data_IF_398845168227
#
_entry.id   IF_398845168227
#
_cell.length_a   1.000
_cell.length_b   1.000
_cell.length_c   1.000
_cell.angle_alpha   90.00
_cell.angle_beta   90.00
_cell.angle_gamma   90.00
#
_symmetry.space_group_name_H-M   'P 1'
#
loop_
_entity.id
_entity.type
_entity.pdbx_description
1 polymer ?
#
# COMPACT_ATOMS: atom_id res chain seq x y z
N UNK A 1 -35.74 40.17 29.79
CA UNK A 1 -35.41 38.83 30.09
C UNK A 1 -35.37 38.77 28.43
N UNK A 2 -33.89 38.42 27.77
CA UNK A 2 -33.89 37.81 26.11
C UNK A 2 -33.31 36.60 26.52
N UNK A 3 -34.21 35.11 26.09
CA UNK A 3 -33.57 33.72 26.29
C UNK A 3 -32.58 33.59 24.57
N UNK A 4 -31.57 33.84 24.72
CA UNK A 4 -30.39 33.17 23.60
C UNK A 4 -30.50 31.89 23.57
N UNK A 5 -31.41 31.36 22.46
CA UNK A 5 -31.21 30.42 21.71
C UNK A 5 -29.85 29.96 21.51
N UNK A 6 -29.06 29.26 21.93
CA UNK A 6 -28.45 28.68 21.65
C UNK A 6 -28.54 27.49 20.26
N UNK A 7 -28.02 27.75 18.88
CA UNK A 7 -28.02 26.96 18.14
C UNK A 7 -26.55 26.59 18.18
N UNK A 8 -27.32 25.12 18.73
CA UNK A 8 -26.16 23.82 18.40
C UNK A 8 -26.33 23.07 17.52
N UNK A 9 -25.79 23.72 15.90
CA UNK A 9 -25.57 23.18 14.76
C UNK A 9 -24.25 22.05 15.24
N UNK A 10 -24.96 20.79 15.52
CA UNK A 10 -24.00 19.51 15.52
C UNK A 10 -24.43 19.06 14.04
N UNK A 11 -23.78 19.70 13.24
CA UNK A 11 -23.22 18.73 11.91
C UNK A 11 -23.43 17.27 12.56
N UNK A 12 -24.34 16.83 11.86
CA UNK A 12 -24.25 14.91 12.16
C UNK A 12 -23.28 14.41 10.68
N UNK A 13 -22.56 14.41 11.32
CA UNK A 13 -21.31 13.60 10.36
C UNK A 13 -22.34 12.10 9.74
N UNK A 14 -22.26 12.39 8.56
CA UNK A 14 -23.08 11.59 7.93
C UNK A 14 -22.35 10.41 7.80
N UNK A 15 -22.73 9.40 7.87
CA UNK A 15 -22.19 7.94 8.23
C UNK A 15 -21.27 7.68 7.00
N UNK A 16 -20.30 7.03 6.76
CA UNK A 16 -19.34 7.02 5.70
C UNK A 16 -20.74 5.36 4.74
N UNK A 17 -20.50 5.05 3.63
CA UNK A 17 -21.33 3.81 3.53
C UNK A 17 -20.13 3.04 2.69
N UNK A 18 -18.89 3.47 2.40
CA UNK A 18 -18.09 2.69 1.42
C UNK A 18 -16.98 3.20 2.25
N UNK A 19 -16.32 2.10 2.36
CA UNK A 19 -14.32 2.10 3.05
C UNK A 19 -13.42 1.61 2.10
N UNK A 20 -12.77 2.58 1.30
CA UNK A 20 -11.59 2.25 1.00
C UNK A 20 -9.92 2.23 0.92
N UNK A 21 -9.04 1.59 0.48
CA UNK A 21 -7.86 1.52 1.03
C UNK A 21 -7.07 1.98 -0.17
N UNK A 22 -5.66 2.71 -0.54
CA UNK A 22 -4.98 2.92 -1.20
C UNK A 22 -4.92 2.03 -2.55
N UNK A 23 -3.90 1.14 -2.41
CA UNK A 23 -3.89 0.20 -3.16
C UNK A 23 -4.74 -0.89 -3.54
N UNK A 24 -6.33 -0.73 -3.22
CA UNK A 24 -7.57 -1.14 -3.88
C UNK A 24 -7.64 -0.68 -4.68
N UNK A 25 -7.66 0.79 -4.69
CA UNK A 25 -7.52 1.79 -6.15
C UNK A 25 -6.97 1.62 -7.14
N UNK A 26 -5.41 1.32 -6.14
CA UNK A 26 -4.79 1.30 -7.57
C UNK A 26 -4.74 -0.62 -8.44
N UNK A 27 -5.15 -1.31 -7.14
CA UNK A 27 -6.16 -2.25 -8.34
C UNK A 27 -6.84 -2.49 -9.11
N UNK A 28 -7.95 -1.64 -8.72
CA UNK A 28 -8.89 -0.96 -9.66
C UNK A 28 -8.25 -0.22 -10.58
N UNK A 29 -7.71 0.25 -10.36
CA UNK A 29 -6.71 1.00 -11.80
C UNK A 29 -6.58 -0.11 -12.59
N UNK A 30 -5.41 -0.82 -12.25
CA UNK A 30 -5.09 -1.76 -13.28
C UNK A 30 -6.14 -2.80 -13.96
N UNK A 31 -7.46 -3.04 -13.33
CA UNK A 31 -8.13 -3.91 -13.73
C UNK A 31 -9.03 -2.86 -14.93
N UNK A 32 -8.70 -1.66 -14.68
CA UNK A 32 -9.56 -0.58 -15.84
C UNK A 32 -8.49 -0.34 -16.37
N UNK A 33 -7.53 -0.15 -16.88
CA UNK A 33 -6.18 -0.65 -17.81
C UNK A 33 -6.15 -1.70 -18.12
N UNK A 34 -7.00 -2.66 -18.11
CA UNK A 34 -6.62 -4.59 -18.47
C UNK A 34 -6.13 -3.98 -20.06
N UNK A 35 -7.16 -3.27 -21.34
CA UNK A 35 -6.24 -3.16 -22.58
C UNK A 35 -4.88 -2.44 -22.97
N UNK A 36 -4.62 -1.52 -21.67
CA UNK A 36 -3.14 -0.86 -22.19
C UNK A 36 -1.99 -1.40 -21.50
N UNK A 37 -2.64 -2.47 -20.41
CA UNK A 37 -1.39 -3.28 -20.04
C UNK A 37 -1.57 -4.69 -20.58
N UNK A 38 -2.00 -5.39 -21.42
CA UNK A 38 -1.92 -6.46 -22.08
C UNK A 38 -1.29 -5.86 -23.64
N UNK A 39 -1.62 -4.99 -23.80
CA UNK A 39 -1.30 -4.42 -25.68
C UNK A 39 0.56 -4.07 -24.88
N UNK A 40 0.89 -3.86 -23.73
CA UNK A 40 1.80 -3.30 -23.27
C UNK A 40 2.85 -4.10 -23.41
N UNK A 41 2.43 -5.33 -22.72
CA UNK A 41 2.91 -6.57 -22.40
C UNK A 41 3.04 -7.68 -23.48
N UNK A 42 1.69 -7.69 -24.49
CA UNK A 42 2.21 -8.67 -25.60
C UNK A 42 1.24 -8.78 -26.68
N UNK A 43 0.83 -7.25 -26.58
CA UNK A 43 0.65 -6.85 -28.28
C UNK A 43 1.20 -6.72 -29.10
N UNK A 44 2.60 -6.88 -28.83
CA UNK A 44 3.71 -6.97 -29.48
C UNK A 44 4.62 -8.45 -29.88
N UNK A 45 3.89 -9.10 -29.70
CA UNK A 45 4.17 -10.79 -29.55
C UNK A 45 3.27 -11.19 -30.56
N UNK A 46 4.27 -12.00 -31.38
CA UNK A 46 3.59 -12.69 -32.72
C UNK A 46 3.12 -14.27 -31.83
N UNK A 47 3.28 -14.47 -30.83
CA UNK A 47 3.15 -15.58 -29.82
C UNK A 47 2.74 -15.08 -28.63
N UNK A 48 1.89 -14.25 -28.05
CA UNK A 48 1.53 -13.70 -26.54
C UNK A 48 1.35 -15.18 -25.78
N UNK A 49 2.12 -15.06 -24.59
CA UNK A 49 1.76 -16.76 -23.21
C UNK A 49 0.22 -16.47 -23.10
N UNK A 50 -0.13 -15.80 -23.21
CA UNK A 50 -1.95 -15.19 -22.86
C UNK A 50 -2.91 -14.39 -23.63
N UNK A 51 -4.11 -14.81 -24.06
CA UNK A 51 -4.87 -14.28 -25.13
C UNK A 51 -5.14 -12.91 -24.24
N UNK A 52 -5.95 -12.09 -24.82
CA UNK A 52 -6.59 -10.97 -24.40
C UNK A 52 -7.41 -11.01 -23.31
N UNK A 53 -8.33 -12.14 -23.83
CA UNK A 53 -9.48 -12.86 -22.80
C UNK A 53 -8.95 -13.09 -21.91
N UNK A 54 -7.89 -14.14 -22.00
CA UNK A 54 -7.53 -14.91 -20.56
C UNK A 54 -7.03 -13.62 -19.92
N UNK A 55 -6.21 -12.92 -20.29
CA UNK A 55 -5.48 -11.61 -19.22
C UNK A 55 -7.42 -10.94 -18.78
N UNK A 56 -8.05 -10.62 -19.67
CA UNK A 56 -8.82 -9.72 -18.82
C UNK A 56 -9.56 -10.62 -17.84
N UNK A 57 -9.93 -11.95 -18.11
CA UNK A 57 -10.89 -12.93 -16.87
C UNK A 57 -9.61 -12.35 -15.64
N UNK A 58 -8.62 -12.90 -15.93
CA UNK A 58 -7.06 -13.07 -14.95
C UNK A 58 -7.67 -11.63 -14.27
N UNK A 59 -7.80 -10.26 -14.47
CA UNK A 59 -7.73 -9.13 -13.81
C UNK A 59 -8.85 -8.66 -13.35
N UNK A 60 -10.28 -9.29 -14.35
CA UNK A 60 -11.32 -9.61 -13.43
C UNK A 60 -11.35 -10.55 -11.74
N UNK A 61 -10.83 -11.75 -12.02
CA UNK A 61 -10.40 -12.28 -10.98
C UNK A 61 -9.70 -11.59 -10.32
N UNK A 62 -8.51 -11.00 -10.43
CA UNK A 62 -7.93 -10.76 -9.28
C UNK A 62 -8.52 -9.03 -8.55
N UNK A 63 -9.09 -8.41 -9.33
CA UNK A 63 -9.48 -7.46 -8.78
C UNK A 63 -10.91 -7.98 -7.38
N UNK A 64 -11.56 -9.26 -7.91
CA UNK A 64 -12.46 -9.51 -6.89
C UNK A 64 -11.60 -10.21 -5.88
N UNK A 65 -10.69 -11.13 -6.17
CA UNK A 65 -9.79 -11.28 -5.05
C UNK A 65 -9.28 -10.55 -3.75
N UNK A 66 -8.70 -8.97 -4.13
CA UNK A 66 -8.31 -7.64 -3.66
C UNK A 66 -9.67 -7.43 -2.79
N UNK A 67 -10.98 -7.31 -3.50
CA UNK A 67 -11.89 -6.83 -2.58
C UNK A 67 -12.24 -7.90 -1.60
N UNK A 68 -12.17 -8.79 -2.05
CA UNK A 68 -12.61 -10.42 -0.69
C UNK A 68 -11.09 -10.20 -0.23
N UNK A 69 -10.16 -9.64 0.08
CA UNK A 69 -8.93 -9.41 0.80
C UNK A 69 -8.39 -11.18 1.09
N UNK A 70 -8.32 -11.74 -0.31
CA UNK A 70 -8.02 -13.20 -0.66
C UNK A 70 -6.07 -12.80 -0.05
N UNK A 71 -5.72 -13.80 0.39
CA UNK A 71 -4.37 -13.79 0.59
C UNK A 71 -3.63 -14.08 -0.82
N UNK A 72 -2.67 -13.37 -1.02
CA UNK A 72 -1.99 -13.48 -1.97
C UNK A 72 -0.49 -13.33 -1.65
N UNK A 73 0.59 -14.21 -2.22
CA UNK A 73 1.78 -13.89 -1.87
C UNK A 73 2.61 -14.57 -3.03
N UNK A 74 3.74 -14.46 -3.26
CA UNK A 74 5.10 -14.70 -4.12
C UNK A 74 6.30 -14.79 -3.56
N UNK A 75 7.05 -15.16 -4.06
CA UNK A 75 8.83 -14.56 -4.19
C UNK A 75 8.87 -13.45 -3.67
N UNK A 76 8.46 -12.24 -5.23
CA UNK A 76 8.70 -11.09 -5.05
C UNK A 76 8.20 -10.25 -3.95
N UNK A 77 6.80 -10.38 -3.25
CA UNK A 77 5.95 -9.94 -2.35
C UNK A 77 7.05 -10.61 -1.43
N UNK A 78 7.35 -11.66 -0.95
CA UNK A 78 8.09 -12.17 0.29
C UNK A 78 9.44 -11.49 0.53
N UNK A 79 10.14 -11.31 -1.07
CA UNK A 79 11.70 -10.30 -0.98
C UNK A 79 11.59 -9.08 -0.60
N UNK A 80 10.56 -8.09 -1.17
CA UNK A 80 9.65 -6.82 -0.90
C UNK A 80 9.91 -6.97 0.63
N UNK A 81 8.86 -7.99 1.60
CA UNK A 81 8.50 -8.05 2.62
C UNK A 81 9.38 -7.91 3.47
N UNK A 82 10.82 -8.77 3.12
CA UNK A 82 12.05 -8.97 3.97
C UNK A 82 12.78 -8.13 3.79
N UNK A 83 12.85 -7.06 2.55
CA UNK A 83 13.60 -6.15 2.62
C UNK A 83 12.78 -4.76 3.65
N UNK A 84 11.53 -4.55 3.37
CA UNK A 84 11.21 -3.41 4.07
C UNK A 84 11.39 -4.20 6.09
N UNK A 85 11.08 -5.23 6.38
CA UNK A 85 11.50 -5.60 7.69
C UNK A 85 12.97 -5.36 7.97
N UNK A 86 14.03 -5.57 7.58
CA UNK A 86 15.49 -5.36 7.40
C UNK A 86 15.26 -3.64 7.95
N UNK A 87 14.92 -2.76 6.77
CA UNK A 87 15.32 -1.31 6.92
C UNK A 87 13.96 -1.32 8.18
N UNK A 88 13.25 -1.65 8.83
CA UNK A 88 12.49 -1.01 10.13
C UNK A 88 12.81 -1.57 11.36
N UNK A 89 13.75 -2.74 10.72
CA UNK A 89 14.34 -3.35 12.06
C UNK A 89 15.78 -2.48 12.68
N UNK A 90 16.43 -2.12 11.59
CA UNK A 90 17.62 -1.14 11.54
C UNK A 90 16.91 0.38 11.70
N UNK A 91 16.30 0.80 11.46
CA UNK A 91 15.37 2.11 12.02
C UNK A 91 15.29 2.27 13.46
N UNK A 92 14.47 0.73 14.13
CA UNK A 92 14.82 1.31 15.56
C UNK A 92 16.08 0.59 16.54
N UNK A 93 17.10 0.58 15.46
CA UNK A 93 18.15 0.11 16.17
C UNK A 93 17.97 -1.45 16.50
N UNK A 94 17.78 -2.12 16.00
CA UNK A 94 17.43 -3.76 16.52
C UNK A 94 17.85 -4.61 15.15
N UNK A 95 18.39 -5.53 15.72
CA UNK A 95 19.29 -6.95 14.82
C UNK A 95 18.39 -8.08 15.11
N UNK A 96 17.59 -7.49 16.10
CA UNK A 96 17.21 -9.22 16.45
C UNK A 96 15.67 -9.32 17.24
N UNK A 97 14.68 -9.91 17.13
CA UNK A 97 13.37 -9.71 17.52
C UNK A 97 12.71 -10.91 17.75
N UNK A 98 11.38 -11.50 18.18
CA UNK A 98 10.98 -12.60 18.37
C UNK A 98 10.50 -13.59 17.04
N UNK A 99 10.75 -13.01 16.00
CA UNK A 99 10.50 -13.30 14.72
C UNK A 99 11.70 -13.36 13.55
N UNK A 100 12.42 -12.52 13.55
CA UNK A 100 13.63 -12.50 12.96
C UNK A 100 15.04 -12.15 13.31
N UNK A 101 15.84 -12.62 12.96
CA UNK A 101 17.13 -12.33 13.35
C UNK A 101 18.05 -11.71 11.67
N UNK A 102 18.42 -10.75 11.56
CA UNK A 102 19.53 -9.82 10.85
C UNK A 102 21.04 -10.50 11.50
N UNK A 103 21.86 -10.45 10.47
CA UNK A 103 22.97 -10.84 10.52
C UNK A 103 24.02 -10.35 9.12
N UNK A 104 24.77 -9.50 9.47
CA UNK A 104 25.61 -8.88 8.66
C UNK A 104 27.29 -9.23 8.22
N UNK A 105 27.89 -9.65 7.14
CA UNK A 105 28.93 -9.82 6.30
C UNK A 105 29.24 -8.66 6.14
N UNK A 106 29.89 -8.28 6.80
CA UNK A 106 31.01 -6.91 6.38
C UNK A 106 31.76 -7.09 5.07
N UNK A 107 32.91 -8.27 4.89
CA UNK A 107 33.44 -8.78 3.66
C UNK A 107 32.62 -8.70 2.10
N UNK A 108 31.79 -9.23 2.68
CA UNK A 108 30.35 -9.50 1.17
C UNK A 108 29.95 -8.20 0.90
N UNK A 109 29.58 -6.76 2.30
CA UNK A 109 28.40 -6.48 2.00
C UNK A 109 27.43 -6.35 1.88
N UNK A 110 26.68 -7.59 2.59
CA UNK A 110 25.44 -8.47 2.97
C UNK A 110 25.12 -7.99 4.00
N UNK A 111 23.94 -7.93 3.63
CA UNK A 111 22.82 -8.40 5.53
C UNK A 111 22.11 -9.31 5.01
N UNK A 112 21.43 -10.23 5.92
CA UNK A 112 20.61 -11.36 5.72
C UNK A 112 19.80 -11.30 6.83
N UNK A 113 18.61 -11.57 6.82
CA UNK A 113 17.28 -11.53 7.03
C UNK A 113 17.31 -13.08 7.30
N UNK A 114 16.24 -13.82 8.51
CA UNK A 114 16.19 -14.73 8.62
C UNK A 114 15.12 -15.04 9.56
N UNK A 115 14.10 -15.51 9.54
CA UNK A 115 12.65 -16.15 9.95
C UNK A 115 12.88 -17.22 10.95
N UNK A 116 12.51 -16.81 12.53
CA UNK A 116 12.52 -17.63 13.46
C UNK A 116 11.69 -18.70 13.56
N UNK A 117 11.73 -20.00 13.50
CA UNK A 117 10.52 -21.21 13.75
C UNK A 117 11.03 -22.00 14.59
N UNK A 118 9.88 -21.34 15.55
CA UNK A 118 10.30 -21.93 17.28
C UNK A 118 9.35 -23.19 17.51
N UNK A 119 10.24 -24.63 17.27
CA UNK A 119 9.12 -25.41 17.96
C UNK A 119 9.42 -26.04 19.28
N UNK A 120 8.37 -26.20 20.14
CA UNK A 120 8.21 -26.77 21.41
C UNK A 120 8.49 -28.77 21.14
N UNK A 121 9.41 -29.28 21.94
CA UNK A 121 9.30 -31.12 21.56
C UNK A 121 8.11 -31.43 22.81
N UNK A 122 8.20 -32.68 22.26
CA UNK A 122 7.07 -33.26 23.44
C UNK A 122 8.06 -33.19 24.87
N UNK A 123 8.93 -32.32 25.30
CA UNK A 123 9.44 -32.43 26.73
C UNK A 123 8.82 -31.22 26.91
N UNK A 124 8.70 -30.28 26.27
CA UNK A 124 8.50 -28.34 26.15
C UNK A 124 9.39 -28.04 26.39
N UNK A 125 10.95 -28.35 25.55
CA UNK A 125 12.10 -27.68 25.39
C UNK A 125 11.66 -26.82 23.78
N UNK A 126 12.23 -25.94 23.88
CA UNK A 126 12.16 -25.20 22.67
C UNK A 126 13.31 -25.48 22.12
N UNK A 127 13.35 -25.15 21.17
CA UNK A 127 14.05 -25.52 19.44
C UNK A 127 13.95 -24.49 18.86
N UNK A 128 15.19 -24.03 18.23
CA UNK A 128 15.11 -22.51 17.54
C UNK A 128 15.30 -23.01 15.67
N UNK A 129 15.10 -22.87 15.10
CA UNK A 129 16.13 -22.99 13.09
C UNK A 129 15.64 -22.04 12.59
N UNK A 130 16.59 -21.36 12.28
CA UNK A 130 16.26 -20.18 10.30
C UNK A 130 16.04 -20.65 9.66
N UNK A 131 14.99 -19.78 9.30
CA UNK A 131 14.50 -20.61 7.77
C UNK A 131 14.26 -19.28 6.87
N UNK A 132 13.70 -19.50 5.58
CA UNK A 132 13.12 -18.35 4.84
C UNK A 132 14.61 -17.30 4.66
N UNK A 133 16.06 -17.60 4.75
CA UNK A 133 17.09 -16.55 4.57
C UNK A 133 16.73 -15.64 3.41
N UNK A 134 17.00 -14.72 3.53
CA UNK A 134 17.04 -13.59 2.23
C UNK A 134 18.17 -13.02 2.60
N UNK A 135 19.24 -12.35 1.68
CA UNK A 135 20.09 -11.40 1.43
C UNK A 135 20.02 -10.29 0.51
N UNK A 136 20.88 -9.34 1.37
CA UNK A 136 20.28 -8.37 0.48
C UNK A 136 21.92 -7.03 0.53
N UNK A 137 22.07 -6.42 -0.42
CA UNK A 137 23.44 -5.02 -0.48
C UNK A 137 22.91 -4.45 0.92
N UNK A 138 24.00 -4.73 2.30
CA UNK A 138 23.92 -3.42 2.98
C UNK A 138 24.24 -2.22 2.21
N UNK A 139 25.22 -1.92 1.48
CA UNK A 139 24.97 -0.19 1.25
C UNK A 139 23.28 0.50 0.91
N UNK A 140 22.67 -0.34 -0.12
CA UNK A 140 21.41 -0.07 -0.29
C UNK A 140 20.66 -0.17 0.78
N UNK A 141 20.25 -1.27 1.70
CA UNK A 141 19.66 -1.12 3.05
C UNK A 141 20.12 0.16 3.62
N UNK A 142 21.51 0.38 3.91
CA UNK A 142 21.56 1.26 4.88
C UNK A 142 21.16 2.71 4.52
N UNK A 143 21.17 2.98 2.90
CA UNK A 143 21.27 4.23 2.11
C UNK A 143 19.51 4.26 2.89
N UNK A 144 18.38 3.24 2.67
CA UNK A 144 17.06 3.91 2.73
C UNK A 144 16.86 3.74 4.33
N UNK A 145 18.06 3.36 5.23
CA UNK A 145 17.76 3.45 6.83
C UNK A 145 18.18 4.64 6.92
N UNK A 146 19.80 5.09 6.19
CA UNK A 146 19.66 6.96 6.68
C UNK A 146 18.45 7.54 5.96
N UNK A 147 18.32 7.48 4.78
CA UNK A 147 16.92 8.30 4.64
C UNK A 147 16.07 8.48 5.46
N UNK A 148 15.28 7.48 5.86
CA UNK A 148 14.16 7.00 6.87
C UNK A 148 14.56 7.65 8.06
N UNK A 149 15.66 8.24 8.84
CA UNK A 149 15.65 8.48 9.82
C UNK A 149 14.79 9.63 10.54
N UNK A 150 14.41 8.99 11.50
CA UNK A 150 13.62 10.41 12.12
C UNK A 150 12.03 9.82 12.13
N UNK A 151 11.60 8.98 10.52
CA UNK A 151 10.48 9.06 10.02
C UNK A 151 9.58 8.51 11.49
N UNK A 152 8.26 8.76 11.07
CA UNK A 152 7.33 7.86 11.82
C UNK A 152 6.34 6.59 10.62
N UNK A 153 6.99 5.59 11.14
CA UNK A 153 6.72 4.44 10.48
C UNK A 153 5.45 4.09 10.51
N UNK A 154 4.84 3.56 9.14
CA UNK A 154 3.16 3.05 9.79
C UNK A 154 2.28 3.71 10.32
N UNK A 155 2.41 5.19 9.77
CA UNK A 155 1.69 5.82 10.18
C UNK A 155 0.08 6.25 9.35
N UNK A 156 -0.91 5.68 10.57
CA UNK A 156 -2.19 5.28 10.37
C UNK A 156 -3.40 6.46 9.71
N UNK A 157 -3.89 6.71 8.57
CA UNK A 157 -3.83 8.41 8.44
C UNK A 157 -5.61 7.69 8.02
N UNK A 158 -6.67 8.52 8.12
CA UNK A 158 -7.97 8.59 7.00
C UNK A 158 -8.62 9.74 6.90
N UNK A 159 -9.85 9.61 6.04
CA UNK A 159 -10.17 10.99 5.68
C UNK A 159 -11.86 10.60 5.30
N UNK A 160 -12.57 11.47 4.76
CA UNK A 160 -14.08 11.47 4.47
C UNK A 160 -14.25 12.50 2.85
N UNK A 161 -14.50 11.11 1.56
CA UNK A 161 -14.44 11.76 0.66
C UNK A 161 -15.59 11.88 0.45
N UNK A 162 -16.80 13.12 0.10
CA UNK A 162 -18.10 13.51 -0.74
C UNK A 162 -18.23 12.93 -2.25
N UNK A 163 -18.87 11.95 -2.54
CA UNK A 163 -19.55 10.91 -3.71
C UNK A 163 -20.51 11.46 -3.88
N UNK A 164 -21.54 11.06 -5.64
CA UNK A 164 -22.70 11.27 -6.02
C UNK A 164 -23.25 10.10 -5.09
N UNK A 165 -22.35 8.61 -4.65
CA UNK A 165 -23.45 7.70 -3.89
C UNK A 165 -23.55 7.87 -2.48
N UNK A 166 -22.62 9.06 -1.81
CA UNK A 166 -22.23 9.51 -0.38
C UNK A 166 -21.39 9.11 -0.22
N UNK A 167 -20.74 9.36 1.39
CA UNK A 167 -19.32 9.51 1.82
C UNK A 167 -19.09 8.08 1.68
N UNK A 168 -17.47 8.89 1.13
CA UNK A 168 -16.83 7.16 1.37
C UNK A 168 -15.21 7.52 2.22
N UNK A 169 -15.35 6.44 3.21
CA UNK A 169 -13.83 6.52 3.83
C UNK A 169 -12.69 6.06 3.42
N UNK A 170 -11.58 7.00 3.24
CA UNK A 170 -10.59 6.72 2.38
C UNK A 170 -9.33 6.09 3.90
N UNK A 171 -8.79 5.19 3.58
CA UNK A 171 -7.78 5.20 4.91
C UNK A 171 -6.61 4.23 3.87
N UNK A 172 -5.56 4.40 5.27
CA UNK A 172 -4.55 3.10 4.60
C UNK A 172 -2.96 3.67 5.78
N UNK A 173 -2.05 2.98 5.93
CA UNK A 173 -0.93 3.37 6.42
C UNK A 173 0.10 3.76 5.74
N UNK A 174 0.54 4.91 6.13
CA UNK A 174 2.16 5.56 5.68
C UNK A 174 3.21 4.94 6.11
N UNK A 175 3.89 4.09 4.87
CA UNK A 175 5.78 3.52 5.54
C UNK A 175 5.96 4.39 6.33
N UNK A 176 6.64 5.53 5.49
CA UNK A 176 7.21 6.87 6.57
C UNK A 176 6.95 8.11 6.31
N UNK A 177 6.83 8.46 7.65
CA UNK A 177 5.96 10.11 7.32
C UNK A 177 7.13 11.11 8.07
N UNK A 178 7.77 11.92 7.47
CA UNK A 178 9.01 12.77 7.68
C UNK A 178 8.14 13.86 7.58
N UNK A 179 8.89 15.01 8.57
CA UNK A 179 8.18 16.45 8.26
C UNK A 179 7.75 17.04 6.86
N UNK A 180 6.56 17.02 6.74
CA UNK A 180 6.08 17.70 4.92
C UNK A 180 6.45 16.84 4.16
N UNK A 181 6.27 15.21 4.00
CA UNK A 181 6.73 14.29 3.23
C UNK A 181 6.23 13.25 3.55
N UNK A 182 5.53 12.49 2.06
CA UNK A 182 5.15 10.85 2.47
C UNK A 182 6.50 10.02 1.54
N UNK A 183 7.12 9.31 2.59
CA UNK A 183 7.50 7.98 1.81
C UNK A 183 7.27 6.48 2.08
N UNK A 184 7.03 6.12 0.55
CA UNK A 184 6.48 4.86 0.11
C UNK A 184 7.46 3.88 -0.66
N UNK A 185 7.91 2.97 0.28
CA UNK A 185 9.29 2.11 0.13
C UNK A 185 8.45 0.98 -0.89
N UNK A 186 9.12 0.89 -2.19
CA UNK A 186 9.08 0.26 -3.59
C UNK A 186 9.91 -0.65 -3.65
N UNK A 187 9.95 -2.15 -3.74
CA UNK A 187 10.97 -3.01 -4.54
C UNK A 187 10.39 -3.65 -5.63
N UNK A 188 11.67 -3.43 -6.71
CA UNK A 188 11.63 -4.16 -7.96
C UNK A 188 12.19 -4.81 -9.15
N UNK A 189 11.79 -6.04 -9.85
CA UNK A 189 13.09 -6.44 -10.66
C UNK A 189 13.66 -5.19 -11.34
N UNK A 190 12.68 -4.54 -12.19
CA UNK A 190 13.23 -3.75 -13.48
C UNK A 190 12.39 -2.07 -13.08
N UNK A 191 13.25 -1.20 -12.98
CA UNK A 191 12.29 0.57 -12.84
C UNK A 191 12.10 0.71 -13.82
N UNK A 192 11.06 1.74 -14.70
CA UNK A 192 11.39 2.84 -15.33
C UNK A 192 10.49 4.23 -14.90
N UNK A 193 11.14 4.92 -15.09
CA UNK A 193 10.47 6.07 -14.58
C UNK A 193 9.02 6.26 -15.30
N UNK A 194 8.07 6.57 -14.15
CA UNK A 194 6.52 7.15 -14.41
C UNK A 194 6.19 5.93 -13.95
N UNK A 195 6.42 4.51 -13.74
CA UNK A 195 5.82 3.29 -12.69
C UNK A 195 4.60 3.68 -12.33
N UNK A 196 5.26 4.31 -11.34
CA UNK A 196 4.49 4.91 -10.03
C UNK A 196 3.16 5.72 -10.54
N UNK A 197 2.85 6.21 -11.34
CA UNK A 197 2.07 7.64 -11.95
C UNK A 197 0.46 6.96 -11.72
N UNK A 198 0.25 5.79 -12.17
CA UNK A 198 -1.49 6.06 -12.09
C UNK A 198 -1.68 5.00 -10.89
N UNK A 199 -0.59 5.14 -9.46
CA UNK A 199 -0.88 4.55 -8.34
C UNK A 199 -2.10 5.51 -7.53
N UNK A 200 -2.74 5.38 -6.71
CA UNK A 200 -3.31 6.22 -5.52
C UNK A 200 -2.79 6.70 -4.51
N UNK A 201 -1.94 6.15 -3.96
CA UNK A 201 -1.33 6.05 -2.52
C UNK A 201 -0.75 7.92 -3.14
N UNK A 202 -0.35 8.27 -3.58
CA UNK A 202 0.53 9.49 -3.62
C UNK A 202 -0.61 10.80 -4.05
N UNK A 203 -2.14 10.51 -3.60
CA UNK A 203 -3.42 11.03 -4.31
C UNK A 203 -4.49 11.13 -2.44
N UNK A 204 -4.44 9.86 -2.14
CA UNK A 204 -5.08 9.32 -1.03
C UNK A 204 -4.29 9.70 0.27
N UNK A 205 -3.10 9.67 0.50
CA UNK A 205 -2.60 9.44 1.89
C UNK A 205 -2.05 11.62 2.20
N UNK A 206 -1.92 12.07 0.96
CA UNK A 206 -1.98 13.67 1.49
C UNK A 206 -3.39 14.10 1.47
N UNK A 207 -4.39 13.62 1.03
CA UNK A 207 -5.82 13.93 0.92
C UNK A 207 -6.55 13.45 2.63
N UNK A 208 -5.86 12.53 2.96
CA UNK A 208 -6.33 12.11 4.29
C UNK A 208 -5.44 12.93 5.10
N UNK A 209 -4.22 12.84 5.37
CA UNK A 209 -3.45 14.45 6.14
C UNK A 209 -3.87 15.23 6.20
N UNK A 210 -4.21 16.29 4.81
CA UNK A 210 -4.89 17.01 4.84
C UNK A 210 -5.75 17.66 5.70
N UNK A 211 -6.98 16.43 5.56
CA UNK A 211 -8.21 16.49 6.24
C UNK A 211 -7.71 16.53 8.05
N UNK A 212 -6.81 15.70 9.16
CA UNK A 212 -6.40 15.75 9.70
C UNK A 212 -5.26 16.96 10.45
N UNK A 213 -5.55 17.73 9.27
CA UNK A 213 -4.67 19.10 9.61
C UNK A 213 -3.52 18.62 9.34
N UNK A 214 -2.90 18.46 8.79
CA UNK A 214 -1.09 17.89 8.58
C UNK A 214 -0.88 18.46 7.05
N UNK A 215 0.25 19.03 6.92
CA UNK A 215 0.87 19.64 5.89
C UNK A 215 1.88 18.79 5.23
N UNK A 216 1.63 18.63 4.00
CA UNK A 216 2.10 17.43 3.10
C UNK A 216 2.92 18.17 1.71
N UNK A 217 4.09 18.63 1.50
CA UNK A 217 4.26 19.01 0.41
C UNK A 217 4.54 18.30 -0.87
N UNK A 218 4.96 16.77 -0.82
CA UNK A 218 5.62 15.97 -1.58
C UNK A 218 5.13 14.93 -0.95
N UNK A 219 4.95 13.65 -1.70
CA UNK A 219 5.08 12.41 -1.94
C UNK A 219 6.39 11.77 -2.51
N UNK A 220 7.02 10.47 -2.45
CA UNK A 220 7.98 10.06 -2.86
C UNK A 220 7.52 8.41 -2.89
N UNK A 221 7.81 7.88 -4.00
CA UNK A 221 8.13 6.20 -4.01
C UNK A 221 9.34 6.18 -4.44
N UNK A 222 9.89 5.66 -3.31
CA UNK A 222 11.52 5.07 -2.74
C UNK A 222 12.13 4.00 -3.37
N UNK A 223 12.00 3.96 -4.04
CA UNK A 223 12.39 2.28 -5.62
C UNK A 223 13.75 1.59 -5.21
N UNK A 224 13.76 0.59 -5.08
CA UNK A 224 14.60 -0.33 -5.25
C UNK A 224 14.83 -1.92 -5.87
N UNK A 225 15.52 -2.02 -6.85
CA UNK A 225 15.80 -3.27 -7.67
C UNK A 225 17.28 -4.20 -6.93
N UNK A 226 17.01 -3.92 -5.98
CA UNK A 226 18.21 -4.34 -4.47
C UNK A 226 19.41 -4.06 -4.93
N UNK A 227 19.86 -3.55 -6.25
CA UNK A 227 21.06 -3.02 -6.52
C UNK A 227 21.38 -1.33 -6.32
N UNK A 228 20.17 -0.59 -7.10
CA UNK A 228 20.08 0.30 -7.37
C UNK A 228 19.23 1.38 -6.95
N UNK A 229 19.08 2.52 -6.84
CA UNK A 229 17.93 3.48 -5.99
C UNK A 229 17.44 4.42 -7.00
N UNK A 230 15.69 4.23 -6.36
CA UNK A 230 15.42 5.71 -7.92
C UNK A 230 14.29 6.02 -6.74
N UNK A 231 14.14 7.41 -7.55
CA UNK A 231 12.88 8.26 -6.33
C UNK A 231 12.06 8.81 -7.46
N UNK A 232 10.85 8.48 -7.69
CA UNK A 232 9.81 9.70 -7.87
C UNK A 232 8.59 10.13 -6.84
N UNK A 233 8.99 11.41 -7.62
CA UNK A 233 8.18 12.95 -6.81
C UNK A 233 6.77 13.17 -7.06
N UNK A 234 5.94 13.40 -5.86
CA UNK A 234 4.55 13.54 -6.67
C UNK A 234 4.11 14.72 -6.03
N UNK A 235 3.71 15.64 -6.21
CA UNK A 235 3.06 16.66 -5.38
C UNK A 235 1.47 17.05 -5.70
N UNK A 236 0.78 16.53 -4.46
CA UNK A 236 -0.67 16.64 -4.24
C UNK A 236 -1.29 18.22 -4.20
N UNK A 237 -2.57 18.10 -5.36
CA UNK A 237 -3.21 19.08 -5.42
C UNK A 237 -4.50 19.09 -5.55
N UNK A 238 -5.37 19.78 -4.24
CA UNK A 238 -6.52 19.14 -4.19
C UNK A 238 -7.28 19.40 -4.92
N UNK A 239 -7.03 20.99 -6.06
CA UNK A 239 -7.68 21.31 -7.10
C UNK A 239 -8.01 20.44 -8.30
N UNK A 240 -7.11 19.56 -8.01
CA UNK A 240 -6.51 18.58 -9.48
C UNK A 240 -6.24 17.49 -9.04
N UNK A 241 -6.58 16.39 -7.73
CA UNK A 241 -6.87 15.63 -7.83
C UNK A 241 -7.51 14.95 -6.90
N UNK A 242 -8.62 15.54 -5.84
CA UNK A 242 -9.94 15.37 -5.38
C UNK A 242 -10.81 15.13 -6.28
N UNK A 243 -11.01 16.11 -7.60
CA UNK A 243 -12.05 15.73 -8.23
C UNK A 243 -11.66 14.37 -8.99
N UNK A 244 -10.12 13.89 -9.49
CA UNK A 244 -10.21 12.55 -10.23
C UNK A 244 -10.25 11.42 -8.96
N UNK A 245 -9.78 12.07 -7.58
CA UNK A 245 -9.99 10.99 -6.33
C UNK A 245 -11.43 10.42 -6.53
N UNK A 246 -12.60 11.46 -6.36
CA UNK A 246 -13.89 11.25 -6.74
C UNK A 246 -14.18 10.51 -7.77
N UNK A 247 -14.32 10.85 -8.66
CA UNK A 247 -13.96 10.17 -10.11
C UNK A 247 -14.06 8.35 -9.98
N UNK A 248 -12.59 8.17 -9.40
CA UNK A 248 -11.91 6.97 -9.72
C UNK A 248 -13.07 5.97 -8.19
N UNK A 249 -13.19 6.44 -7.37
CA UNK A 249 -14.37 6.20 -5.88
C UNK A 249 -16.01 5.82 -6.45
N UNK A 250 -16.27 6.60 -7.42
CA UNK A 250 -17.55 6.57 -7.95
C UNK A 250 -17.82 5.50 -8.62
N UNK A 251 -16.41 5.52 -9.54
CA UNK A 251 -15.90 4.27 -10.64
C UNK A 251 -16.33 2.92 -9.87
N UNK A 252 -15.20 2.67 -8.74
CA UNK A 252 -15.10 2.07 -8.14
C UNK A 252 -16.35 0.95 -7.07
N UNK A 253 -17.35 1.98 -6.93
CA UNK A 253 -18.70 1.87 -5.98
C UNK A 253 -19.64 1.32 -7.58
N UNK A 254 -20.12 1.79 -8.80
CA UNK A 254 -20.61 1.35 -9.54
C UNK A 254 -19.88 -0.10 -9.78
N UNK A 255 -18.58 -0.49 -10.25
CA UNK A 255 -18.65 -1.41 -9.88
C UNK A 255 -19.00 -2.80 -9.14
N UNK A 256 -18.53 -1.77 -7.90
CA UNK A 256 -18.91 -3.28 -6.93
C UNK A 256 -20.45 -3.22 -6.34
N UNK A 257 -21.10 -2.23 -6.91
CA UNK A 257 -22.45 -2.85 -6.69
C UNK A 257 -23.10 -3.78 -7.80
N UNK A 258 -22.50 -3.66 -9.68
CA UNK A 258 -22.84 -4.06 -10.09
C UNK A 258 -22.69 -5.96 -10.26
N UNK A 259 -21.34 -5.74 -8.80
CA UNK A 259 -20.07 -7.06 -8.77
C UNK A 259 -21.06 -7.75 -6.95
N UNK A 260 -21.89 -7.17 -7.00
CA UNK A 260 -22.05 -7.22 -5.30
C UNK A 260 -22.21 -8.74 -4.97
N UNK A 261 -23.01 -9.68 -5.94
CA UNK A 261 -23.16 -11.06 -5.74
C UNK A 261 -21.41 -11.89 -5.65
N UNK A 262 -20.87 -11.13 -6.14
CA UNK A 262 -19.24 -11.88 -5.84
C UNK A 262 -18.63 -11.10 -4.54
N UNK A 263 -18.73 -10.06 -4.01
CA UNK A 263 -18.25 -9.58 -2.76
C UNK A 263 -18.57 -10.04 -1.70
N UNK A 264 -17.93 -10.72 -0.92
CA UNK A 264 -17.60 -11.29 0.48
C UNK A 264 -17.19 -10.87 1.90
N UNK A 265 -16.11 -9.11 1.27
CA UNK A 265 -15.88 -8.92 2.24
C UNK A 265 -16.70 -7.45 2.67
N UNK A 266 -17.88 -7.84 3.52
CA UNK A 266 -19.14 -6.31 4.34
C UNK A 266 -18.08 -5.42 4.49
N UNK A 267 -16.81 -5.14 5.04
CA UNK A 267 -15.88 -3.89 5.25
C UNK A 267 -16.53 -2.89 4.38
N UNK A 268 -15.93 -3.27 3.15
CA UNK A 268 -15.71 -2.43 1.98
C UNK A 268 -17.03 -1.63 1.86
N UNK A 269 -18.13 -2.08 2.34
CA UNK A 269 -19.73 -1.49 2.32
C UNK A 269 -19.90 -0.92 3.57
N UNK A 270 -18.93 -0.77 4.45
CA UNK A 270 -18.86 0.46 6.11
C UNK A 270 -20.14 -0.83 6.83
N UNK A 271 -20.82 -1.27 6.62
CA UNK A 271 -21.90 -2.17 7.10
C UNK A 271 -21.00 -2.19 8.85
N UNK A 272 -21.64 -1.38 9.42
CA UNK A 272 -21.66 -1.45 10.69
C UNK A 272 -22.72 -2.58 11.34
N UNK A 273 -22.42 -3.53 11.89
CA UNK A 273 -23.34 -4.30 12.47
C UNK A 273 -23.83 -3.80 13.80
N UNK A 274 -25.02 -3.23 13.70
CA UNK A 274 -26.03 -2.37 14.70
C UNK A 274 -25.95 -3.35 15.88
#
# INVERSE_FOLDING_TARGET
MSKNQEITTREEKQESKFCFYATLLDAFQNYLDTDELWEKFWGHSEDPKMSYDEYADKQFVEIINRINRVPFTNDAVEKGTAFNNIVDMLLDGKTDNDQFLLQTDDEKQLITISERDIKVDNDGQPSETLINQRSFSLPVVKEFVNYYEGAMKQYFTKGVLDTSYGNVELYGFIDYLLPFSIHDMKTTKSYSAGSYRNHWQHIVYPFTLQQNGIEISNFEYNVTNFRETFTELYVFKAERDIPKLRDMCERFIAFLLNHKDLITDEKIFNYRKV
#
